data_IF_904239403785
#
_entry.id   IF_904239403785
#
_cell.length_a   1.000
_cell.length_b   1.000
_cell.length_c   1.000
_cell.angle_alpha   90.00
_cell.angle_beta   90.00
_cell.angle_gamma   90.00
#
_symmetry.space_group_name_H-M   'P 1'
#
loop_
_entity.id
_entity.type
_entity.pdbx_description
1 polymer ?
#
# COMPACT_ATOMS: atom_id res chain seq x y z
N UNK A 1 -15.38 67.46 76.91
CA UNK A 1 -14.16 65.95 77.54
C UNK A 1 -14.20 64.93 76.25
N UNK A 2 -13.23 64.83 76.30
CA UNK A 2 -12.72 64.21 75.24
C UNK A 2 -12.86 64.14 73.62
N UNK A 3 -10.97 64.72 73.25
CA UNK A 3 -10.86 64.69 72.27
C UNK A 3 -10.35 63.33 71.74
N UNK A 4 -10.50 62.92 70.30
CA UNK A 4 -9.26 62.35 69.23
C UNK A 4 -9.16 63.58 68.15
N UNK A 5 -7.90 62.54 67.74
CA UNK A 5 -6.84 64.05 67.33
C UNK A 5 -7.07 64.03 65.78
N UNK A 6 -6.99 65.11 64.74
CA UNK A 6 -6.78 65.46 63.20
C UNK A 6 -5.43 65.39 63.62
N UNK A 7 -4.50 64.49 62.34
CA UNK A 7 -3.28 64.58 62.20
C UNK A 7 -3.32 64.29 60.61
N UNK A 8 -3.04 65.68 60.12
CA UNK A 8 -2.51 65.77 58.71
C UNK A 8 -0.76 65.77 58.60
N UNK A 9 -0.92 65.29 57.36
CA UNK A 9 0.62 65.69 56.49
C UNK A 9 1.00 64.90 55.19
N UNK A 10 0.41 65.33 54.02
CA UNK A 10 2.43 65.10 53.04
C UNK A 10 1.82 63.78 52.19
N UNK A 11 1.63 64.20 51.01
CA UNK A 11 2.52 63.23 49.97
C UNK A 11 3.37 63.82 49.62
N UNK A 12 4.37 62.45 49.27
CA UNK A 12 5.59 62.78 48.18
C UNK A 12 5.42 61.83 47.47
N UNK A 13 5.24 62.30 46.10
CA UNK A 13 5.29 61.71 44.91
C UNK A 13 6.77 61.21 44.53
N UNK A 14 7.08 59.70 44.23
CA UNK A 14 8.35 58.91 44.07
C UNK A 14 7.52 57.73 42.88
N UNK A 15 8.88 57.93 41.93
CA UNK A 15 8.09 57.57 40.27
C UNK A 15 8.84 56.18 40.34
N UNK A 16 8.03 55.13 39.78
CA UNK A 16 8.36 53.85 39.64
C UNK A 16 9.27 52.85 40.24
N UNK A 17 9.17 51.32 39.70
CA UNK A 17 8.54 50.75 38.36
C UNK A 17 7.37 49.77 39.28
N UNK A 18 6.23 49.44 38.08
CA UNK A 18 6.19 48.43 38.30
C UNK A 18 6.80 47.18 38.57
N UNK A 19 5.70 45.88 38.69
CA UNK A 19 6.16 44.51 39.56
C UNK A 19 7.43 44.12 38.81
N UNK A 20 8.24 44.00 39.80
CA UNK A 20 9.62 42.42 39.71
C UNK A 20 8.68 41.70 40.41
N UNK A 21 8.11 40.86 40.30
CA UNK A 21 7.51 39.41 40.81
C UNK A 21 8.24 38.79 39.21
N UNK A 22 9.27 38.14 40.08
CA UNK A 22 9.75 36.72 39.47
C UNK A 22 9.77 35.62 39.29
N UNK A 23 8.87 35.09 38.25
CA UNK A 23 8.25 33.64 38.45
C UNK A 23 9.73 32.38 39.01
N UNK A 24 9.65 31.20 39.08
CA UNK A 24 10.43 30.63 39.80
C UNK A 24 10.28 29.62 37.90
N UNK A 25 11.88 29.33 37.96
CA UNK A 25 12.13 28.68 36.77
C UNK A 25 11.97 27.55 36.36
N UNK A 26 11.03 26.65 37.27
CA UNK A 26 10.45 25.30 37.54
C UNK A 26 9.29 24.88 38.50
N UNK A 27 8.52 24.45 38.01
CA UNK A 27 6.76 24.23 38.60
C UNK A 27 7.09 24.36 40.14
N UNK A 28 6.15 24.96 40.81
CA UNK A 28 6.08 24.60 41.90
C UNK A 28 4.79 24.04 42.10
N UNK A 29 4.90 22.29 42.42
CA UNK A 29 3.37 21.51 42.47
C UNK A 29 2.56 22.56 43.97
N UNK A 30 1.43 22.64 43.00
CA UNK A 30 0.34 23.06 43.95
C UNK A 30 -0.55 22.01 44.50
N UNK A 31 -1.44 22.39 45.56
CA UNK A 31 -2.33 21.53 45.95
C UNK A 31 -3.75 21.42 45.99
N UNK A 32 -4.10 21.65 44.55
CA UNK A 32 -5.41 21.93 44.27
C UNK A 32 -5.96 20.53 43.55
N UNK A 33 -5.81 19.38 43.94
CA UNK A 33 -6.01 17.89 43.30
C UNK A 33 -6.58 17.07 43.91
N UNK A 34 -7.59 17.61 45.24
CA UNK A 34 -8.80 16.23 45.60
C UNK A 34 -9.76 17.12 45.64
N UNK A 35 -11.09 16.11 45.31
CA UNK A 35 -12.01 16.79 45.40
C UNK A 35 -12.51 17.56 46.51
N UNK A 36 -12.32 18.34 48.01
CA UNK A 36 -12.32 18.94 49.07
C UNK A 36 -11.40 20.36 48.51
N UNK A 37 -10.20 20.30 48.29
CA UNK A 37 -9.94 21.22 47.82
C UNK A 37 -10.22 22.04 46.83
N UNK A 38 -11.14 21.13 45.74
CA UNK A 38 -11.39 21.76 44.29
C UNK A 38 -13.50 22.19 44.97
N UNK A 39 -13.71 22.19 45.81
CA UNK A 39 -14.83 22.86 45.98
C UNK A 39 -15.47 23.41 47.19
N UNK A 40 -13.90 23.70 47.71
CA UNK A 40 -14.02 24.72 49.01
C UNK A 40 -13.99 26.50 48.94
N UNK A 41 -13.54 27.29 47.41
CA UNK A 41 -13.40 28.14 47.15
C UNK A 41 -12.71 29.08 47.49
N UNK A 42 -11.42 28.46 48.16
CA UNK A 42 -10.02 28.79 48.33
C UNK A 42 -9.21 28.32 47.14
N UNK A 43 -7.73 29.72 46.66
CA UNK A 43 -7.36 28.89 46.23
C UNK A 43 -5.76 28.49 47.08
N UNK A 44 -5.68 27.11 46.98
CA UNK A 44 -4.89 26.40 48.07
C UNK A 44 -3.50 27.16 47.56
N UNK A 45 -3.37 26.87 46.65
CA UNK A 45 -2.18 26.92 45.50
C UNK A 45 -1.61 28.24 45.80
N UNK A 46 -2.27 29.85 45.51
CA UNK A 46 -2.35 30.61 45.45
C UNK A 46 -2.21 31.53 43.95
N UNK A 47 -2.25 30.76 42.89
CA UNK A 47 -1.98 30.52 41.40
C UNK A 47 -3.15 32.01 41.09
N UNK A 48 -4.01 32.28 41.68
CA UNK A 48 -4.85 33.43 41.53
C UNK A 48 -6.61 32.48 40.80
N UNK A 49 -6.48 31.23 40.70
CA UNK A 49 -7.61 30.57 40.40
C UNK A 49 -8.41 29.52 41.23
N UNK A 50 -9.61 29.49 41.33
CA UNK A 50 -10.48 28.40 42.52
C UNK A 50 -11.54 27.54 42.17
N UNK A 51 -11.44 26.32 43.09
CA UNK A 51 -12.56 25.22 42.65
C UNK A 51 -12.01 24.78 40.82
N UNK A 52 -13.26 24.52 40.23
CA UNK A 52 -13.45 23.67 38.88
C UNK A 52 -13.11 25.42 37.87
N UNK A 53 -12.66 26.60 38.52
CA UNK A 53 -11.76 27.70 37.40
C UNK A 53 -10.14 27.56 37.94
N UNK A 54 -9.55 26.40 38.32
CA UNK A 54 -8.42 26.00 38.68
C UNK A 54 -7.85 24.90 36.92
N UNK A 55 -7.37 24.63 36.61
CA UNK A 55 -6.67 23.88 35.31
C UNK A 55 -6.49 22.87 36.59
N UNK A 56 -6.22 22.09 37.45
CA UNK A 56 -5.33 20.98 38.64
C UNK A 56 -6.38 20.29 38.61
N UNK A 57 -7.72 21.02 39.09
CA UNK A 57 -9.12 20.44 39.48
C UNK A 57 -9.24 19.74 38.20
N UNK A 58 -9.38 20.13 36.98
CA UNK A 58 -9.86 19.26 35.79
C UNK A 58 -9.15 18.18 35.16
N UNK A 59 -8.12 17.98 35.86
CA UNK A 59 -7.00 17.08 35.62
C UNK A 59 -7.22 16.04 36.73
N UNK A 60 -7.25 16.69 37.75
CA UNK A 60 -6.78 15.86 38.99
C UNK A 60 -8.08 15.40 40.34
N UNK A 61 -8.90 16.31 40.15
CA UNK A 61 -10.47 15.68 40.58
C UNK A 61 -11.37 15.76 39.46
N UNK A 62 -12.39 14.71 40.53
CA UNK A 62 -13.63 14.18 40.02
C UNK A 62 -14.35 15.48 39.77
N UNK A 63 -14.25 16.00 40.63
CA UNK A 63 -15.07 17.36 41.16
C UNK A 63 -15.60 18.55 39.74
N UNK A 64 -14.82 18.40 39.12
CA UNK A 64 -14.97 19.47 38.32
C UNK A 64 -14.67 19.56 36.22
N UNK A 65 -14.44 17.79 36.69
CA UNK A 65 -14.09 17.02 35.17
C UNK A 65 -15.77 16.72 34.64
N UNK A 66 -15.86 17.79 33.89
CA UNK A 66 -16.97 17.73 32.60
C UNK A 66 -16.55 16.29 31.87
N UNK A 67 -17.45 15.32 31.89
CA UNK A 67 -17.40 14.34 30.74
C UNK A 67 -16.33 14.72 29.20
N UNK A 68 -15.44 13.90 29.14
CA UNK A 68 -15.17 14.48 27.58
C UNK A 68 -15.94 13.72 26.36
N UNK A 69 -16.65 13.95 25.80
CA UNK A 69 -17.97 13.23 25.01
C UNK A 69 -16.72 12.62 24.32
N UNK A 70 -16.46 11.19 24.16
CA UNK A 70 -15.77 10.65 22.84
C UNK A 70 -17.01 11.08 21.27
N UNK A 71 -15.67 11.56 20.87
CA UNK A 71 -15.89 12.69 19.31
C UNK A 71 -15.37 11.63 18.32
N UNK A 72 -15.57 11.10 17.32
CA UNK A 72 -16.87 10.67 16.98
C UNK A 72 -17.05 9.71 17.26
N UNK A 73 -18.70 9.68 18.31
CA UNK A 73 -19.68 8.26 18.09
C UNK A 73 -20.15 8.04 16.35
N UNK A 74 -20.07 6.79 16.29
CA UNK A 74 -20.41 5.79 15.28
C UNK A 74 -21.62 6.19 15.37
N UNK A 75 -22.80 7.09 15.14
CA UNK A 75 -24.23 7.48 14.42
C UNK A 75 -24.31 7.50 13.53
N UNK A 76 -25.54 6.10 13.39
CA UNK A 76 -26.17 5.74 11.84
C UNK A 76 -26.41 6.96 11.17
N UNK A 77 -26.37 7.36 9.93
CA UNK A 77 -26.56 7.90 9.14
C UNK A 77 -27.93 7.21 8.26
N UNK A 78 -28.72 7.48 9.27
CA UNK A 78 -30.26 7.58 8.45
C UNK A 78 -31.18 8.39 9.23
N UNK A 79 -30.98 9.64 9.55
CA UNK A 79 -32.00 10.47 9.49
C UNK A 79 -31.73 12.15 8.45
N UNK A 80 -32.60 12.27 7.87
CA UNK A 80 -32.68 13.24 7.27
C UNK A 80 -31.79 14.85 7.43
N UNK A 81 -31.44 14.88 8.58
CA UNK A 81 -31.03 15.97 9.30
C UNK A 81 -29.23 15.36 9.13
N UNK A 82 -29.33 14.06 9.25
CA UNK A 82 -27.50 13.61 9.04
C UNK A 82 -26.96 13.28 7.82
N UNK A 83 -27.95 13.05 7.08
CA UNK A 83 -28.28 12.92 5.70
C UNK A 83 -28.13 13.75 4.52
N UNK A 84 -27.59 15.15 5.15
CA UNK A 84 -27.60 16.49 4.42
C UNK A 84 -26.56 17.44 5.27
N UNK A 85 -25.68 17.07 6.13
CA UNK A 85 -24.70 17.74 7.16
C UNK A 85 -23.11 17.65 6.17
N UNK A 86 -22.78 17.30 5.23
CA UNK A 86 -21.50 16.90 4.76
C UNK A 86 -20.68 15.79 5.81
N UNK A 87 -20.84 15.16 6.46
CA UNK A 87 -20.42 14.84 7.40
C UNK A 87 -20.11 12.87 7.38
N UNK A 88 -19.59 11.85 7.56
CA UNK A 88 -19.84 11.12 7.57
C UNK A 88 -20.13 10.29 8.87
N UNK A 89 -21.05 10.45 9.47
CA UNK A 89 -21.67 10.25 10.67
C UNK A 89 -21.30 8.74 11.27
N UNK A 90 -21.30 8.25 10.58
CA UNK A 90 -20.59 6.15 10.96
C UNK A 90 -19.76 5.50 10.41
N UNK A 91 -18.71 6.60 9.93
CA UNK A 91 -17.21 6.07 9.32
C UNK A 91 -17.18 5.18 8.58
N UNK A 92 -17.90 4.76 7.59
CA UNK A 92 -18.22 3.77 6.28
C UNK A 92 -17.46 4.34 5.31
N UNK A 93 -16.92 5.66 5.02
CA UNK A 93 -16.86 6.11 3.65
C UNK A 93 -17.46 6.86 2.51
N UNK A 94 -18.84 6.99 2.94
CA UNK A 94 -19.86 7.02 2.24
C UNK A 94 -20.65 8.44 3.29
N UNK A 95 -20.94 9.32 3.13
CA UNK A 95 -21.95 10.50 3.59
C UNK A 95 -22.97 11.26 2.43
N UNK A 96 -23.68 11.51 2.99
CA UNK A 96 -25.31 12.49 2.94
C UNK A 96 -26.26 11.52 1.94
N UNK A 97 -26.40 11.61 0.78
CA UNK A 97 -26.78 10.90 -0.62
C UNK A 97 -26.06 9.40 -0.79
N UNK A 98 -24.62 10.19 -1.30
CA UNK A 98 -23.34 9.27 -1.27
C UNK A 98 -23.93 7.47 -0.42
N UNK A 99 -24.31 7.85 0.84
CA UNK A 99 -24.49 7.06 2.08
C UNK A 99 -25.77 5.95 1.61
N UNK A 100 -25.36 4.57 1.57
CA UNK A 100 -26.88 3.80 1.04
C UNK A 100 -27.93 3.93 2.50
N UNK A 101 -27.71 4.19 3.79
CA UNK A 101 -28.61 4.43 4.57
C UNK A 101 -29.35 5.49 4.30
N UNK A 102 -28.74 6.22 3.79
CA UNK A 102 -29.74 7.72 3.31
C UNK A 102 -30.63 7.86 2.47
N UNK A 103 -29.73 6.99 0.99
CA UNK A 103 -30.72 6.44 0.05
C UNK A 103 -32.20 5.78 0.48
N UNK A 104 -32.48 5.03 1.79
CA UNK A 104 -33.52 4.50 2.04
C UNK A 104 -34.81 5.38 2.56
N UNK A 105 -34.29 6.87 2.88
CA UNK A 105 -34.54 7.48 3.52
C UNK A 105 -35.51 8.31 2.20
N UNK A 106 -36.98 8.15 2.17
CA UNK A 106 -37.59 9.11 0.56
C UNK A 106 -37.73 11.05 1.33
N UNK A 107 -37.68 10.68 2.33
CA UNK A 107 -37.99 12.35 2.90
C UNK A 107 -36.86 12.83 2.95
N UNK A 108 -35.35 12.54 2.94
CA UNK A 108 -34.22 12.67 2.58
C UNK A 108 -34.22 13.82 1.39
N UNK A 109 -35.18 12.91 0.72
CA UNK A 109 -35.20 14.20 -1.14
C UNK A 109 -33.50 14.17 -1.17
N UNK A 110 -32.81 13.05 -1.24
CA UNK A 110 -31.65 12.77 -1.69
C UNK A 110 -32.17 12.83 -3.22
N UNK A 111 -32.54 13.22 -4.34
CA UNK A 111 -32.71 13.33 -5.73
C UNK A 111 -32.41 11.84 -5.82
N UNK A 112 -32.94 11.05 -6.42
CA UNK A 112 -32.66 9.58 -6.79
C UNK A 112 -32.35 9.93 -8.44
N UNK A 113 -31.02 10.19 -9.14
CA UNK A 113 -30.84 9.68 -10.60
C UNK A 113 -31.34 8.41 -10.83
N UNK A 114 -32.30 8.29 -11.29
CA UNK A 114 -33.09 7.27 -11.69
C UNK A 114 -33.97 6.84 -12.95
N UNK A 115 -33.57 7.39 -14.06
CA UNK A 115 -34.25 7.74 -14.86
C UNK A 115 -33.60 7.81 -15.71
N UNK A 116 -33.99 7.41 -17.33
CA UNK A 116 -33.38 7.40 -18.29
C UNK A 116 -33.03 8.91 -18.86
N UNK A 117 -33.49 9.74 -18.76
CA UNK A 117 -33.12 11.67 -18.99
C UNK A 117 -31.85 12.17 -17.99
N UNK A 118 -32.30 11.53 -16.80
CA UNK A 118 -30.69 12.11 -16.02
C UNK A 118 -29.88 11.52 -15.79
N UNK A 119 -29.79 9.72 -15.79
CA UNK A 119 -28.56 9.43 -16.14
C UNK A 119 -28.08 8.99 -17.55
N UNK A 120 -27.74 10.12 -18.16
CA UNK A 120 -27.17 10.54 -19.61
C UNK A 120 -27.15 12.33 -19.84
N UNK A 121 -27.63 13.25 -18.77
CA UNK A 121 -27.25 14.29 -19.19
C UNK A 121 -25.97 14.92 -18.72
N UNK A 122 -25.28 13.90 -18.22
CA UNK A 122 -24.22 14.72 -18.02
C UNK A 122 -23.88 15.99 -16.23
N UNK A 123 -24.98 15.23 -15.94
CA UNK A 123 -25.23 16.11 -14.43
C UNK A 123 -25.41 15.29 -13.32
N UNK A 124 -24.69 15.80 -12.11
CA UNK A 124 -24.99 14.95 -10.88
C UNK A 124 -26.48 15.26 -10.27
N UNK A 125 -27.50 14.82 -10.33
CA UNK A 125 -28.64 15.26 -10.24
C UNK A 125 -29.12 15.04 -8.67
N UNK A 126 -28.43 14.50 -7.81
CA UNK A 126 -28.53 14.48 -6.61
C UNK A 126 -27.84 14.25 -5.61
N UNK A 127 -26.72 15.10 -6.06
CA UNK A 127 -25.32 16.05 -5.30
C UNK A 127 -24.09 15.23 -4.28
N UNK A 128 -24.71 13.61 -4.87
CA UNK A 128 -23.56 12.84 -4.39
C UNK A 128 -22.54 12.60 -4.74
N UNK A 129 -21.71 13.15 -5.66
CA UNK A 129 -20.57 13.45 -6.46
C UNK A 129 -20.71 11.96 -7.87
N UNK A 130 -21.21 11.65 -8.03
CA UNK A 130 -21.01 10.98 -9.28
C UNK A 130 -22.48 11.13 -10.11
N UNK A 131 -21.90 11.06 -11.44
CA UNK A 131 -22.72 11.88 -12.48
C UNK A 131 -23.40 10.16 -13.52
N UNK A 132 -24.10 10.79 -13.75
CA UNK A 132 -24.78 9.46 -15.12
C UNK A 132 -24.87 7.87 -14.71
N UNK A 133 -24.37 7.31 -15.56
CA UNK A 133 -24.05 5.50 -15.15
C UNK A 133 -22.53 5.70 -14.24
N UNK A 134 -21.94 6.81 -13.92
CA UNK A 134 -20.85 6.63 -13.03
C UNK A 134 -22.10 6.24 -11.75
N UNK A 135 -22.85 6.84 -11.45
CA UNK A 135 -24.15 7.07 -10.40
C UNK A 135 -24.62 5.52 -10.00
N UNK A 136 -24.72 5.26 -8.88
CA UNK A 136 -25.45 3.81 -8.44
C UNK A 136 -26.67 3.60 -8.17
N UNK A 137 -27.41 4.99 -7.78
CA UNK A 137 -28.50 5.02 -8.49
C UNK A 137 -28.93 4.91 -9.69
N UNK A 138 -28.22 4.79 -10.66
CA UNK A 138 -28.37 4.51 -12.01
C UNK A 138 -28.34 3.50 -12.39
N UNK A 139 -26.89 3.02 -12.29
CA UNK A 139 -26.34 1.58 -12.74
C UNK A 139 -27.59 0.59 -12.11
N UNK A 140 -28.71 0.44 -10.77
CA UNK A 140 -29.01 0.05 -10.57
C UNK A 140 -30.35 0.49 -10.08
N UNK A 141 -30.65 1.27 -11.37
CA UNK A 141 -32.14 2.10 -11.35
C UNK A 141 -33.15 0.87 -12.02
N UNK A 142 -33.94 0.32 -11.62
CA UNK A 142 -35.03 -0.60 -11.85
C UNK A 142 -35.72 -0.13 -13.36
N UNK A 143 -35.59 1.15 -13.65
CA UNK A 143 -36.45 1.87 -14.42
C UNK A 143 -34.86 2.55 -15.63
N UNK A 144 -33.81 2.26 -14.96
CA UNK A 144 -32.63 2.88 -15.79
C UNK A 144 -32.64 1.55 -17.01
N UNK A 145 -31.85 2.28 -18.26
CA UNK A 145 -31.50 1.06 -19.16
C UNK A 145 -30.78 1.74 -20.41
N UNK A 146 -30.45 2.94 -19.60
CA UNK A 146 -28.87 3.48 -20.57
C UNK A 146 -27.76 3.57 -20.45
N UNK A 147 -27.54 2.92 -19.06
CA UNK A 147 -26.12 2.20 -18.43
C UNK A 147 -26.48 1.32 -18.92
N UNK A 148 -25.75 0.68 -19.65
CA UNK A 148 -25.68 -0.78 -20.35
C UNK A 148 -24.69 -0.55 -21.40
N UNK A 149 -23.73 -1.71 -21.58
CA UNK A 149 -22.34 -1.94 -22.17
C UNK A 149 -22.92 -3.18 -23.19
N UNK A 150 -23.58 -3.42 -23.97
CA UNK A 150 -24.11 -4.48 -24.69
C UNK A 150 -24.22 -4.20 -25.70
N UNK A 151 -23.92 -3.70 -26.54
CA UNK A 151 -23.94 -3.28 -28.15
C UNK A 151 -23.13 -3.07 -29.00
N UNK A 152 -22.93 -3.77 -30.55
CA UNK A 152 -21.91 -3.57 -31.38
C UNK A 152 -21.68 -1.59 -30.83
N UNK A 153 -22.43 -0.89 -30.76
CA UNK A 153 -22.39 0.92 -30.61
C UNK A 153 -21.80 1.35 -29.48
N UNK A 154 -21.87 0.68 -28.15
CA UNK A 154 -21.58 0.77 -27.34
C UNK A 154 -20.02 -0.27 -26.25
N UNK A 155 -20.07 -1.03 -27.45
CA UNK A 155 -18.76 -1.53 -26.38
C UNK A 155 -17.30 -1.59 -27.90
N UNK A 156 -17.89 -0.46 -28.40
CA UNK A 156 -16.88 0.21 -29.48
C UNK A 156 -16.95 1.88 -29.59
N UNK A 157 -17.20 2.79 -28.68
CA UNK A 157 -16.98 3.69 -28.58
C UNK A 157 -16.27 4.65 -27.89
N UNK A 158 -15.70 3.69 -27.42
CA UNK A 158 -14.31 4.62 -26.39
C UNK A 158 -15.43 4.74 -24.91
N UNK A 159 -16.33 4.32 -24.49
CA UNK A 159 -16.85 5.00 -23.41
C UNK A 159 -17.35 3.97 -22.29
N UNK A 160 -17.03 3.78 -20.97
CA UNK A 160 -17.62 3.30 -20.16
C UNK A 160 -19.18 3.17 -19.95
N UNK A 161 -20.08 2.45 -20.78
CA UNK A 161 -21.61 3.43 -20.90
C UNK A 161 -21.94 2.55 -19.78
N UNK A 162 -21.97 1.90 -19.31
CA UNK A 162 -22.31 1.16 -17.63
C UNK A 162 -21.46 1.68 -16.49
N UNK A 163 -20.58 2.23 -16.41
CA UNK A 163 -20.04 2.85 -15.39
C UNK A 163 -19.17 2.03 -14.44
N UNK A 164 -18.55 0.91 -14.79
CA UNK A 164 -18.03 -0.38 -13.82
C UNK A 164 -16.32 0.28 -13.96
N UNK A 165 -15.88 0.85 -14.58
CA UNK A 165 -15.19 1.63 -14.91
C UNK A 165 -14.00 0.71 -15.78
N UNK A 166 -14.64 -0.01 -16.57
CA UNK A 166 -14.43 -0.56 -17.94
C UNK A 166 -14.90 -0.57 -18.83
N UNK A 167 -14.31 -0.12 -20.50
CA UNK A 167 -14.73 0.61 -21.57
C UNK A 167 -14.43 -0.47 -22.48
N UNK A 168 -15.40 -0.77 -23.63
CA UNK A 168 -15.33 -1.15 -24.85
C UNK A 168 -15.31 -2.84 -24.47
N UNK A 169 -14.14 -3.67 -25.35
CA UNK A 169 -14.05 -4.67 -25.67
C UNK A 169 -13.14 -5.21 -24.32
N UNK A 170 -12.87 -4.37 -23.36
CA UNK A 170 -12.72 -5.00 -21.94
C UNK A 170 -13.53 -5.58 -20.98
N UNK A 171 -14.45 -4.62 -21.10
CA UNK A 171 -15.33 -5.16 -20.36
C UNK A 171 -16.49 -6.11 -20.88
N UNK A 172 -16.71 -7.00 -19.57
CA UNK A 172 -17.72 -8.17 -19.90
C UNK A 172 -18.56 -8.06 -19.76
N UNK A 173 -19.80 -7.42 -20.06
CA UNK A 173 -21.01 -7.53 -21.22
C UNK A 173 -20.83 -6.85 -21.78
N UNK A 174 -19.65 -7.09 -22.41
CA UNK A 174 -19.39 -6.83 -24.28
C UNK A 174 -18.87 -8.12 -24.85
N UNK A 175 -18.22 -8.91 -23.65
CA UNK A 175 -17.99 -10.24 -24.28
C UNK A 175 -18.46 -10.91 -25.61
N UNK A 176 -19.79 -10.71 -25.49
CA UNK A 176 -20.88 -11.41 -27.04
C UNK A 176 -21.25 -10.39 -28.00
N UNK A 177 -20.40 -9.68 -28.23
CA UNK A 177 -20.57 -9.17 -28.94
C UNK A 177 -19.45 -8.95 -29.81
N UNK A 178 -19.71 -9.38 -31.18
CA UNK A 178 -19.13 -9.61 -32.40
C UNK A 178 -17.83 -8.59 -32.75
N UNK A 179 -17.55 -8.20 -32.52
CA UNK A 179 -16.22 -6.68 -32.88
C UNK A 179 -15.43 -7.51 -31.44
N UNK A 180 -16.02 -7.67 -30.18
CA UNK A 180 -15.39 -7.87 -28.85
C UNK A 180 -14.70 -9.22 -28.72
N UNK A 181 -15.63 -9.99 -29.63
CA UNK A 181 -15.00 -11.49 -29.94
C UNK A 181 -13.81 -11.80 -30.76
N UNK A 182 -12.85 -12.10 -30.14
CA UNK A 182 -11.42 -12.32 -30.77
C UNK A 182 -11.13 -13.86 -30.64
N UNK A 183 -12.27 -14.65 -31.48
CA UNK A 183 -12.03 -16.25 -31.30
C UNK A 183 -10.58 -16.52 -31.26
N UNK A 184 -10.84 -17.83 -30.15
CA UNK A 184 -9.43 -18.60 -30.37
C UNK A 184 -9.46 -19.87 -31.09
N UNK A 185 -9.51 -18.82 -32.60
CA UNK A 185 -9.43 -19.69 -33.91
C UNK A 185 -8.15 -19.56 -34.37
N UNK A 186 -7.30 -19.62 -33.92
CA UNK A 186 -5.57 -19.71 -35.15
C UNK A 186 -4.67 -21.06 -34.30
N UNK A 187 -3.57 -21.40 -34.77
CA UNK A 187 -2.95 -22.15 -34.20
C UNK A 187 -2.15 -21.24 -33.23
N UNK A 188 -1.58 -20.20 -33.29
CA UNK A 188 -0.91 -19.88 -32.34
C UNK A 188 -1.90 -19.32 -31.21
N UNK A 189 -3.19 -19.03 -30.97
CA UNK A 189 -3.90 -18.10 -29.81
C UNK A 189 -4.62 -20.25 -28.92
N UNK A 190 -4.73 -20.68 -30.52
CA UNK A 190 -4.52 -22.11 -29.47
C UNK A 190 -3.45 -22.83 -28.91
N UNK A 191 -2.44 -22.64 -28.55
CA UNK A 191 -1.35 -23.36 -27.96
C UNK A 191 -1.00 -22.31 -26.94
N UNK A 192 -0.71 -21.09 -26.56
CA UNK A 192 -0.28 -20.20 -25.74
C UNK A 192 -0.65 -19.95 -24.00
N UNK A 193 -2.03 -20.81 -23.64
CA UNK A 193 -2.34 -21.38 -22.51
C UNK A 193 -2.71 -19.81 -21.99
N UNK A 194 -3.35 -18.63 -22.91
CA UNK A 194 -3.55 -17.60 -22.39
C UNK A 194 -5.31 -17.90 -23.09
N UNK A 195 -6.61 -17.39 -22.41
CA UNK A 195 -7.68 -17.13 -22.47
C UNK A 195 -7.36 -16.62 -23.41
N UNK A 196 -7.55 -16.29 -24.95
CA UNK A 196 -7.11 -15.29 -25.63
C UNK A 196 -8.91 -14.36 -26.33
N UNK A 197 -9.60 -15.13 -26.16
CA UNK A 197 -10.89 -14.32 -26.00
C UNK A 197 -11.99 -14.33 -24.65
N UNK A 198 -10.72 -14.27 -23.65
CA UNK A 198 -11.59 -14.00 -22.09
C UNK A 198 -12.53 -15.24 -21.85
N UNK A 199 -13.31 -16.07 -22.26
CA UNK A 199 -14.17 -16.95 -22.33
C UNK A 199 -14.22 -17.51 -21.01
N UNK A 200 -13.22 -17.76 -20.44
CA UNK A 200 -13.09 -18.54 -19.63
C UNK A 200 -12.65 -20.50 -19.61
N UNK A 201 -11.80 -20.80 -21.11
CA UNK A 201 -11.35 -21.45 -21.59
C UNK A 201 -10.11 -21.50 -22.46
N UNK A 202 -9.16 -22.04 -21.96
CA UNK A 202 -8.18 -21.82 -22.89
C UNK A 202 -7.37 -22.98 -23.97
N UNK A 203 -6.49 -23.12 -24.57
CA UNK A 203 -6.66 -23.65 -25.49
C UNK A 203 -6.97 -25.39 -26.02
N UNK A 204 -6.84 -26.25 -25.38
CA UNK A 204 -7.59 -27.83 -25.37
C UNK A 204 -8.90 -28.07 -24.42
N UNK A 205 -8.99 -26.63 -23.84
CA UNK A 205 -10.53 -26.57 -23.49
C UNK A 205 -11.66 -25.13 -23.54
N UNK A 206 -10.66 -24.78 -24.91
CA UNK A 206 -11.60 -24.20 -25.96
C UNK A 206 -12.01 -25.26 -27.00
N UNK A 207 -13.45 -24.78 -27.53
CA UNK A 207 -14.63 -25.65 -28.37
C UNK A 207 -13.82 -24.96 -29.89
N UNK A 208 -13.60 -23.82 -30.14
CA UNK A 208 -13.59 -23.46 -31.51
C UNK A 208 -11.57 -23.65 -31.54
N UNK A 209 -11.19 -24.07 -30.34
CA UNK A 209 -10.02 -24.65 -30.48
C UNK A 209 -9.73 -25.82 -31.04
N UNK A 210 -10.69 -26.83 -30.78
CA UNK A 210 -10.77 -28.26 -30.85
C UNK A 210 -11.12 -28.53 -32.19
N UNK A 211 -11.53 -26.96 -32.69
CA UNK A 211 -11.84 -27.05 -34.46
C UNK A 211 -11.38 -27.16 -35.09
N UNK A 212 -9.78 -26.58 -35.13
CA UNK A 212 -8.75 -26.80 -35.94
C UNK A 212 -7.87 -28.26 -35.42
N UNK A 213 -7.82 -28.72 -36.58
CA UNK A 213 -6.91 -30.32 -36.67
C UNK A 213 -6.15 -30.66 -35.82
N UNK A 214 -5.16 -29.84 -36.08
CA UNK A 214 -3.73 -29.88 -35.61
C UNK A 214 -3.71 -29.58 -34.22
N UNK A 215 -4.98 -28.74 -33.57
CA UNK A 215 -4.40 -28.53 -32.39
C UNK A 215 -5.28 -29.51 -31.45
N UNK A 216 -6.59 -30.01 -31.81
CA UNK A 216 -7.14 -31.43 -31.80
C UNK A 216 -6.56 -32.87 -31.11
N UNK A 217 -5.73 -32.61 -32.26
CA UNK A 217 -4.34 -33.99 -32.52
C UNK A 217 -3.67 -33.59 -31.32
N UNK A 218 -2.87 -32.28 -31.09
CA UNK A 218 -2.44 -32.22 -29.88
C UNK A 218 -2.82 -32.25 -28.22
N UNK A 219 -3.81 -31.81 -28.29
CA UNK A 219 -4.71 -32.23 -27.26
C UNK A 219 -5.01 -33.42 -26.79
N UNK A 220 -5.17 -34.39 -27.53
CA UNK A 220 -5.45 -35.63 -27.92
C UNK A 220 -3.78 -36.34 -27.60
N UNK A 221 -3.00 -36.22 -28.34
CA UNK A 221 -1.31 -36.38 -28.38
C UNK A 221 -0.37 -36.14 -26.98
N UNK A 222 -1.41 -35.99 -25.77
CA UNK A 222 -0.74 -35.48 -24.07
C UNK A 222 0.76 -35.89 -23.95
N UNK A 223 1.75 -35.62 -25.11
CA UNK A 223 3.04 -36.35 -24.57
C UNK A 223 3.54 -35.67 -23.73
N UNK A 224 3.41 -36.54 -22.60
CA UNK A 224 4.48 -36.33 -20.96
C UNK A 224 5.33 -34.91 -21.28
N UNK A 225 5.85 -34.46 -20.69
CA UNK A 225 6.80 -33.14 -21.00
C UNK A 225 7.95 -33.56 -19.89
N UNK A 226 8.76 -34.70 -20.30
CA UNK A 226 9.52 -35.78 -19.77
C UNK A 226 10.87 -36.16 -20.42
N UNK A 227 11.49 -35.14 -21.25
CA UNK A 227 12.76 -35.19 -21.99
C UNK A 227 13.55 -33.83 -22.29
N UNK A 228 14.82 -33.73 -22.28
CA UNK A 228 15.58 -33.01 -21.66
C UNK A 228 14.96 -31.98 -23.45
N UNK A 229 14.71 -32.39 -24.53
CA UNK A 229 13.87 -31.68 -25.52
C UNK A 229 12.93 -30.54 -25.15
N UNK A 230 11.79 -30.92 -24.66
CA UNK A 230 10.59 -30.47 -24.25
C UNK A 230 10.74 -29.70 -22.37
N UNK A 231 11.84 -29.72 -22.18
CA UNK A 231 11.85 -29.32 -20.92
C UNK A 231 12.55 -27.94 -20.93
N UNK A 232 12.85 -27.81 -22.36
CA UNK A 232 13.37 -26.23 -22.99
C UNK A 232 13.07 -25.73 -24.29
N UNK A 233 11.77 -26.15 -24.71
CA UNK A 233 11.67 -26.07 -26.17
C UNK A 233 10.27 -24.73 -25.99
N UNK A 234 10.28 -24.40 -24.68
CA UNK A 234 9.68 -22.61 -24.80
C UNK A 234 7.92 -23.21 -25.21
N UNK A 235 7.48 -24.66 -25.17
CA UNK A 235 6.42 -25.05 -25.36
C UNK A 235 5.60 -26.23 -24.53
N UNK A 236 4.45 -25.82 -23.80
CA UNK A 236 3.38 -26.31 -22.85
C UNK A 236 3.45 -27.64 -23.89
N UNK A 237 4.11 -28.85 -23.53
CA UNK A 237 4.11 -30.34 -24.11
C UNK A 237 3.15 -31.14 -24.02
N UNK A 238 2.60 -30.92 -22.90
CA UNK A 238 1.43 -32.26 -22.50
C UNK A 238 0.15 -31.25 -21.95
N UNK A 239 0.09 -29.94 -22.93
CA UNK A 239 -1.09 -28.87 -22.25
C UNK A 239 -1.85 -28.61 -21.02
N UNK A 240 -0.91 -28.79 -19.92
CA UNK A 240 -1.15 -28.20 -18.07
C UNK A 240 -1.17 -27.32 -18.05
N UNK A 241 -0.57 -26.10 -18.55
CA UNK A 241 -0.20 -25.02 -18.10
C UNK A 241 1.03 -24.92 -17.89
N UNK A 242 1.85 -25.44 -17.58
CA UNK A 242 3.20 -25.71 -17.38
C UNK A 242 4.22 -25.42 -18.38
N UNK A 243 5.45 -24.56 -19.10
CA UNK A 243 6.27 -25.08 -19.89
C UNK A 243 7.65 -25.41 -19.10
N UNK A 244 8.27 -25.96 -19.96
CA UNK A 244 9.89 -26.27 -19.64
C UNK A 244 9.95 -26.45 -18.09
N UNK A 245 10.56 -25.92 -17.43
CA UNK A 245 11.16 -26.08 -16.13
C UNK A 245 10.19 -26.06 -15.02
N UNK A 246 9.09 -25.19 -15.50
CA UNK A 246 7.99 -24.74 -14.75
C UNK A 246 7.29 -26.35 -14.54
N UNK A 247 7.18 -27.32 -15.57
CA UNK A 247 6.40 -28.16 -15.58
C UNK A 247 6.67 -29.33 -14.48
N UNK A 248 5.84 -29.76 -13.91
CA UNK A 248 6.39 -31.22 -12.69
C UNK A 248 6.64 -32.29 -13.31
N UNK A 249 6.63 -33.02 -14.59
CA UNK A 249 7.24 -33.73 -15.68
C UNK A 249 9.27 -33.40 -15.15
N UNK A 250 9.26 -32.21 -15.62
CA UNK A 250 10.50 -31.42 -16.07
C UNK A 250 11.24 -31.45 -14.76
N UNK A 251 10.96 -30.79 -13.37
CA UNK A 251 11.47 -30.18 -12.48
C UNK A 251 11.58 -31.13 -11.35
N UNK A 252 10.49 -32.01 -11.28
CA UNK A 252 11.17 -33.46 -10.27
C UNK A 252 11.43 -34.56 -11.13
N UNK A 253 11.75 -34.80 -12.21
CA UNK A 253 12.57 -35.48 -12.83
C UNK A 253 13.73 -36.25 -12.14
N UNK A 254 13.73 -37.61 -12.26
CA UNK A 254 15.03 -38.02 -11.57
C UNK A 254 16.35 -38.69 -12.47
N UNK A 255 15.55 -38.31 -13.71
CA UNK A 255 16.39 -38.76 -15.15
C UNK A 255 17.31 -37.51 -14.98
N UNK A 256 18.52 -37.64 -14.79
CA UNK A 256 19.73 -36.68 -14.92
C UNK A 256 19.49 -35.46 -16.30
N UNK A 257 19.36 -36.32 -17.13
CA UNK A 257 19.54 -35.55 -18.67
C UNK A 257 18.25 -34.33 -18.26
N UNK A 258 17.10 -34.66 -17.69
CA UNK A 258 16.16 -33.67 -17.58
C UNK A 258 16.34 -33.08 -16.30
N UNK A 259 16.89 -33.50 -15.41
CA UNK A 259 17.00 -32.80 -14.33
C UNK A 259 18.39 -32.00 -14.41
N UNK A 260 19.51 -32.28 -15.44
CA UNK A 260 20.12 -30.93 -15.78
C UNK A 260 19.91 -30.17 -16.94
N UNK A 261 18.71 -30.64 -17.23
CA UNK A 261 18.26 -29.53 -18.12
C UNK A 261 17.52 -28.27 -17.52
N UNK A 262 17.25 -28.44 -16.54
CA UNK A 262 16.41 -27.54 -15.78
C UNK A 262 17.50 -26.91 -15.04
N UNK A 263 18.80 -27.51 -14.69
CA UNK A 263 19.69 -26.78 -13.87
C UNK A 263 20.28 -26.00 -14.90
N UNK A 264 20.64 -25.93 -15.67
CA UNK A 264 21.08 -25.21 -16.69
C UNK A 264 20.58 -23.74 -16.77
N UNK A 265 19.41 -23.64 -16.47
CA UNK A 265 17.98 -22.71 -16.94
C UNK A 265 18.05 -22.21 -15.68
N UNK A 266 18.22 -22.86 -14.41
CA UNK A 266 17.77 -22.08 -13.19
C UNK A 266 18.62 -20.57 -13.16
N UNK A 267 17.65 -19.62 -12.57
CA UNK A 267 17.92 -18.28 -12.02
C UNK A 267 19.07 -18.01 -10.97
N UNK A 268 20.01 -19.50 -10.44
CA UNK A 268 20.48 -19.47 -9.58
C UNK A 268 21.97 -19.19 -9.18
N UNK A 269 22.70 -18.35 -10.40
CA UNK A 269 24.17 -17.75 -10.35
C UNK A 269 24.07 -16.33 -9.92
N UNK A 270 25.12 -15.72 -9.60
CA UNK A 270 25.61 -14.43 -9.68
C UNK A 270 25.31 -13.81 -10.77
N UNK A 271 25.52 -14.33 -11.57
CA UNK A 271 25.68 -13.19 -13.24
C UNK A 271 24.28 -13.54 -13.80
N UNK A 272 23.48 -14.19 -13.61
CA UNK A 272 21.99 -14.14 -13.86
C UNK A 272 21.23 -13.33 -13.00
N UNK A 273 20.92 -13.48 -11.63
CA UNK A 273 20.64 -12.84 -10.60
C UNK A 273 20.78 -11.11 -10.50
N UNK A 274 21.61 -10.79 -11.79
CA UNK A 274 21.99 -8.99 -11.56
C UNK A 274 22.16 -8.59 -12.91
N UNK A 275 21.20 -9.11 -14.16
CA UNK A 275 21.03 -9.12 -15.35
C UNK A 275 20.60 -8.56 -16.09
N UNK A 276 18.92 -8.43 -15.11
CA UNK A 276 17.87 -7.38 -15.87
C UNK A 276 17.13 -8.45 -16.43
N UNK A 277 17.43 -9.59 -16.99
CA UNK A 277 16.66 -10.89 -17.55
C UNK A 277 16.00 -11.90 -16.32
N UNK A 278 14.89 -12.43 -17.13
CA UNK A 278 13.89 -13.37 -16.62
C UNK A 278 14.74 -14.69 -17.22
N UNK A 279 16.05 -15.40 -16.81
CA UNK A 279 16.85 -16.54 -17.29
C UNK A 279 16.00 -17.89 -17.17
N UNK A 280 14.88 -18.07 -16.29
CA UNK A 280 14.49 -19.28 -15.74
C UNK A 280 12.81 -19.10 -16.68
N UNK A 281 12.33 -18.04 -17.16
CA UNK A 281 11.60 -17.78 -17.45
C UNK A 281 10.19 -18.29 -16.69
N UNK A 282 9.94 -17.90 -15.23
CA UNK A 282 9.22 -18.09 -14.28
C UNK A 282 8.25 -16.76 -13.78
N UNK A 283 9.28 -15.50 -14.65
CA UNK A 283 7.93 -13.98 -14.69
C UNK A 283 8.71 -13.19 -13.63
N UNK A 284 10.02 -13.81 -13.11
CA UNK A 284 10.44 -12.99 -11.75
C UNK A 284 11.87 -12.87 -12.44
N UNK A 285 12.33 -11.38 -12.29
CA UNK A 285 13.75 -10.85 -12.88
C UNK A 285 14.57 -10.72 -11.93
N UNK A 286 15.96 -10.94 -11.13
CA UNK A 286 16.62 -10.85 -10.44
C UNK A 286 16.42 -11.08 -9.72
N UNK A 287 16.12 -10.47 -8.19
CA UNK A 287 16.02 -10.13 -7.55
C UNK A 287 14.65 -10.16 -6.37
N UNK A 288 14.08 -10.11 -7.69
CA UNK A 288 12.39 -10.27 -7.35
C UNK A 288 11.99 -11.96 -7.25
N UNK A 289 13.14 -12.57 -8.29
CA UNK A 289 13.47 -13.95 -8.30
C UNK A 289 13.62 -14.81 -6.74
N UNK A 290 12.59 -16.16 -6.72
CA UNK A 290 13.16 -16.32 -5.10
C UNK A 290 14.08 -17.61 -5.13
N UNK A 291 14.85 -18.38 -6.63
CA UNK A 291 15.83 -18.69 -6.41
C UNK A 291 17.17 -17.60 -6.63
N UNK A 292 17.08 -16.50 -6.51
CA UNK A 292 18.42 -15.56 -6.70
C UNK A 292 17.86 -14.86 -5.08
N UNK A 293 16.62 -14.81 -4.74
CA UNK A 293 16.43 -14.09 -3.25
C UNK A 293 16.55 -15.03 -2.08
N UNK A 294 16.57 -16.29 -2.07
CA UNK A 294 16.79 -17.08 -1.27
C UNK A 294 17.84 -18.16 -1.53
N UNK A 295 18.73 -17.82 -2.19
CA UNK A 295 19.73 -18.47 -2.52
C UNK A 295 20.11 -19.15 -1.45
N UNK A 296 21.13 -20.16 -0.82
CA UNK A 296 21.88 -20.52 0.17
C UNK A 296 23.55 -20.36 0.24
N UNK A 297 23.61 -20.18 -1.68
CA UNK A 297 24.53 -19.64 -1.83
C UNK A 297 25.21 -18.02 -2.23
N UNK A 298 26.16 -17.80 -1.14
CA UNK A 298 26.59 -16.75 -0.89
C UNK A 298 26.95 -15.62 -1.56
N UNK A 299 27.33 -16.19 -3.00
CA UNK A 299 28.19 -15.76 -4.44
C UNK A 299 26.67 -14.93 -4.41
N UNK A 300 25.19 -16.09 -5.20
CA UNK A 300 24.22 -15.75 -5.64
C UNK A 300 23.40 -14.97 -4.32
N UNK A 301 23.26 -15.20 -3.06
CA UNK A 301 22.75 -13.76 -2.10
C UNK A 301 23.29 -12.49 -2.52
N UNK A 302 24.93 -12.44 -2.18
CA UNK A 302 24.92 -11.49 -2.82
C UNK A 302 24.60 -10.12 -4.38
N UNK A 303 24.24 -11.09 -4.98
CA UNK A 303 23.23 -10.01 -5.82
C UNK A 303 22.08 -9.43 -5.47
N UNK A 304 21.45 -9.92 -4.27
CA UNK A 304 19.98 -9.56 -3.70
C UNK A 304 20.12 -8.78 -2.20
N UNK A 305 21.35 -9.71 -1.24
CA UNK A 305 21.23 -9.42 0.04
C UNK A 305 22.54 -8.47 0.26
N UNK A 306 22.67 -7.27 -0.11
CA UNK A 306 23.13 -6.15 0.71
C UNK A 306 24.36 -6.29 1.92
N UNK A 307 23.78 -6.56 2.84
CA UNK A 307 24.58 -6.82 4.01
C UNK A 307 25.13 -8.53 4.12
N UNK A 308 25.24 -9.33 3.34
CA UNK A 308 26.33 -10.33 2.86
C UNK A 308 27.63 -10.03 2.37
N UNK A 309 28.34 -9.33 3.39
CA UNK A 309 29.77 -9.24 3.19
C UNK A 309 30.25 -10.51 2.59
N UNK A 310 31.33 -10.50 2.02
CA UNK A 310 32.29 -11.49 1.56
C UNK A 310 33.06 -11.64 2.93
N UNK A 311 33.46 -13.02 3.04
CA UNK A 311 34.88 -13.39 3.84
C UNK A 311 36.31 -13.50 2.77
N UNK A 312 36.92 -12.32 3.33
CA UNK A 312 38.53 -12.17 2.51
C UNK A 312 38.87 -13.18 2.14
N UNK A 313 39.27 -14.65 2.55
CA UNK A 313 39.24 -15.76 2.51
C UNK A 313 38.48 -16.30 1.27
N UNK A 314 37.47 -15.85 1.05
CA UNK A 314 36.75 -16.44 -0.44
C UNK A 314 36.99 -15.69 -1.61
N UNK A 315 37.41 -14.35 -1.96
CA UNK A 315 37.75 -13.50 -2.90
C UNK A 315 39.46 -13.12 -3.00
N UNK A 316 39.95 -13.76 -2.48
CA UNK A 316 41.57 -13.48 -2.47
C UNK A 316 42.12 -14.80 -2.35
N UNK A 317 43.34 -15.09 -3.06
CA UNK A 317 43.86 -16.36 -2.59
C UNK A 317 45.27 -16.20 -2.69
N UNK A 318 45.80 -14.90 -1.71
CA UNK A 318 47.58 -14.49 -2.04
C UNK A 318 47.31 -14.15 0.14
N UNK A 319 47.87 -14.67 0.77
CA UNK A 319 48.03 -14.33 1.87
C UNK A 319 48.00 -12.71 2.52
N UNK A 320 48.96 -11.79 1.24
CA UNK A 320 48.79 -10.35 1.42
C UNK A 320 47.65 -10.03 1.34
N UNK A 321 47.03 -10.34 0.09
CA UNK A 321 45.28 -9.88 -0.67
C UNK A 321 44.53 -10.09 0.73
N UNK A 322 44.98 -11.10 1.09
CA UNK A 322 43.88 -11.85 2.38
C UNK A 322 44.11 -10.92 3.44
N UNK A 323 45.13 -10.64 3.97
CA UNK A 323 45.58 -9.77 4.94
C UNK A 323 45.56 -8.37 4.79
N UNK A 324 45.67 -7.95 3.51
CA UNK A 324 44.99 -5.97 2.67
C UNK A 324 43.40 -6.26 3.14
N UNK A 325 42.91 -7.53 2.59
CA UNK A 325 41.60 -7.38 2.50
C UNK A 325 40.63 -7.32 4.44
N UNK A 326 41.52 -8.35 5.46
CA UNK A 326 41.02 -8.20 6.42
C UNK A 326 41.84 -6.95 7.32
N UNK A 327 42.49 -6.27 6.92
CA UNK A 327 43.24 -4.96 7.32
C UNK A 327 41.76 -3.88 6.94
N UNK A 328 41.40 -3.95 5.85
CA UNK A 328 40.19 -2.93 5.02
C UNK A 328 38.97 -3.39 6.11
N UNK A 329 38.46 -4.67 6.03
CA UNK A 329 37.12 -5.59 6.90
C UNK A 329 36.62 -5.20 7.43
N UNK A 330 36.87 -3.63 7.91
CA UNK A 330 35.71 -2.94 8.77
C UNK A 330 34.14 -3.25 8.51
N UNK A 331 32.53 -2.85 9.13
CA UNK A 331 31.81 -3.17 8.86
C UNK A 331 31.56 -1.22 7.97
N UNK A 332 31.29 -1.59 7.08
CA UNK A 332 30.96 -0.28 5.83
C UNK A 332 29.81 0.52 6.41
N UNK A 333 30.12 1.51 8.05
CA UNK A 333 28.89 1.45 8.96
C UNK A 333 29.76 2.93 9.42
N UNK A 334 31.29 2.88 9.82
CA UNK A 334 31.26 4.33 10.10
C UNK A 334 31.35 5.71 9.22
N UNK A 335 31.70 6.84 9.47
CA UNK A 335 31.57 7.91 8.71
C UNK A 335 33.04 7.96 7.38
N UNK A 336 34.08 7.42 8.30
CA UNK A 336 35.51 7.06 7.28
C UNK A 336 35.09 6.25 6.29
N UNK A 337 34.43 4.85 6.79
CA UNK A 337 34.31 4.11 5.35
C UNK A 337 33.15 4.94 4.51
N UNK A 338 31.99 5.01 4.91
CA UNK A 338 30.93 5.73 3.62
C UNK A 338 31.17 7.15 3.29
N UNK A 339 32.65 7.14 3.07
CA UNK A 339 33.05 8.77 2.59
C UNK A 339 34.36 8.21 1.82
N UNK A 340 35.24 7.00 2.02
CA UNK A 340 36.43 6.32 1.23
C UNK A 340 36.69 5.79 -0.07
N UNK A 341 35.11 6.01 -0.80
CA UNK A 341 35.52 5.59 -2.06
C UNK A 341 35.66 3.87 -1.74
N UNK A 342 35.72 3.07 -0.72
CA UNK A 342 36.24 1.90 -1.00
C UNK A 342 34.84 0.97 -0.60
N UNK A 343 34.64 -0.32 -1.22
CA UNK A 343 33.78 -0.96 -0.68
C UNK A 343 34.40 -1.74 0.72
N UNK A 344 34.30 -1.45 1.53
CA UNK A 344 35.08 -2.24 2.66
C UNK A 344 34.24 -3.41 3.47
N UNK A 345 33.33 -3.71 3.24
CA UNK A 345 32.80 -5.29 3.74
C UNK A 345 32.65 -6.37 2.38
N UNK A 346 32.83 -5.69 0.71
CA UNK A 346 32.92 -6.47 -0.05
C UNK A 346 31.40 -7.34 -0.36
N UNK A 347 30.17 -6.17 -0.44
CA UNK A 347 29.01 -6.53 -0.91
C UNK A 347 28.65 -6.14 -2.28
N UNK A 348 29.76 -5.07 -2.54
CA UNK A 348 29.28 -4.50 -3.89
C UNK A 348 29.15 -2.89 -3.79
N UNK A 349 28.71 -2.57 -2.80
CA UNK A 349 28.27 -1.16 -2.49
C UNK A 349 29.65 -0.37 -2.17
N UNK A 350 29.33 0.66 -1.98
CA UNK A 350 30.42 1.69 -1.68
C UNK A 350 29.84 3.23 -1.14
N UNK A 351 30.51 3.76 -0.03
CA UNK A 351 29.66 4.48 0.48
C UNK A 351 28.28 4.92 0.90
N UNK A 352 27.76 6.11 0.40
CA UNK A 352 26.24 6.27 0.94
C UNK A 352 25.65 5.59 -0.53
N UNK A 353 25.79 4.82 -1.38
CA UNK A 353 25.31 4.07 -2.12
C UNK A 353 25.21 2.43 -1.43
N UNK A 354 25.79 2.48 -0.80
CA UNK A 354 25.46 1.49 0.43
C UNK A 354 24.69 1.20 1.63
N UNK A 355 23.84 0.27 1.62
CA UNK A 355 22.78 0.31 2.86
C UNK A 355 23.07 0.48 4.21
N UNK A 356 24.37 -0.44 4.76
CA UNK A 356 25.22 0.17 6.31
C UNK A 356 25.69 1.43 6.11
N UNK A 357 25.31 1.80 5.19
CA UNK A 357 25.81 3.59 5.06
C UNK A 357 25.08 4.08 4.93
N UNK A 358 24.09 3.94 3.89
CA UNK A 358 22.53 4.89 3.83
C UNK A 358 21.33 5.04 5.12
N UNK A 359 21.39 3.74 5.61
CA UNK A 359 20.18 3.39 6.48
C UNK A 359 21.02 3.12 8.37
N UNK A 360 22.04 3.62 8.20
CA UNK A 360 22.89 3.50 9.87
C UNK A 360 22.57 5.05 10.24
N UNK A 361 21.79 5.11 11.19
CA UNK A 361 21.39 6.42 12.41
C UNK A 361 22.77 7.08 12.85
N UNK A 362 24.39 6.22 12.60
CA UNK A 362 25.59 6.58 13.27
C UNK A 362 25.84 7.25 12.36
N UNK A 363 25.88 6.99 11.31
CA UNK A 363 26.49 7.58 9.70
C UNK A 363 25.93 8.87 9.46
N UNK A 364 26.60 9.78 9.70
CA UNK A 364 26.40 11.19 9.43
C UNK A 364 26.43 11.96 8.20
N UNK A 365 27.33 11.58 7.41
CA UNK A 365 27.70 11.81 5.93
C UNK A 365 27.16 11.65 4.90
N UNK A 366 25.70 10.25 5.06
CA UNK A 366 25.11 10.21 3.69
C UNK A 366 23.48 10.92 4.41
N UNK A 367 22.71 11.23 3.77
CA UNK A 367 21.66 12.18 3.33
C UNK A 367 19.87 10.75 3.02
N UNK A 368 19.89 10.18 3.45
CA UNK A 368 18.30 9.38 3.61
C UNK A 368 17.86 8.33 4.24
N UNK A 369 16.91 7.68 4.48
CA UNK A 369 16.42 7.76 5.93
C UNK A 369 17.11 7.19 7.02
N UNK A 370 16.27 7.56 8.33
CA UNK A 370 16.80 6.58 9.69
C UNK A 370 15.60 6.08 10.29
N UNK A 371 15.80 4.66 9.76
CA UNK A 371 14.36 3.87 10.33
C UNK A 371 15.17 2.62 10.78
N UNK A 372 15.36 1.98 11.90
CA UNK A 372 16.38 0.80 12.22
C UNK A 372 15.23 -0.35 12.06
N UNK A 373 15.91 -1.44 11.90
CA UNK A 373 15.34 -2.35 12.22
C UNK A 373 15.33 -3.15 13.38
#
# INVERSE_FOLDING_TARGET
MNRWMVVVWLVAVGVWPACKYKSPILPVLGYESDNSACNDRVDNDQDGLVDCEDPDCLQHSVHCGLVVPDYPFFEEENSVERCHDQIDNDQDGNFDCGDSDCQALKEACCGREFTNERCKDGIDNDGNGYTDCEDFGCRRGEYVTVCVENTETLCADGIDNDGDGIVDCADTSCRRITSCQRPEDTYSRCINTFDDDANGRRDCEEDSCLAIPDVAKRCTDRVSENTAERCRDGIDNDLNGYVDCLDFGCSTSTVSEIADACRDQAEDTYEKCRNGIDDDGNGYVDCEDFGCAQSNDASVARACKESVGIDCRYVYVTADEIAACLAAGLPENPNQACSDGLDNDLDGFFDCDDWDCAWNPAVTICKAPRVCE
#
